data_IF_958697943391
#
_entry.id   IF_958697943391
#
_cell.length_a   1.000
_cell.length_b   1.000
_cell.length_c   1.000
_cell.angle_alpha   90.00
_cell.angle_beta   90.00
_cell.angle_gamma   90.00
#
_symmetry.space_group_name_H-M   'P 1'
#
loop_
_entity.id
_entity.type
_entity.pdbx_description
1 polymer ?
#
# COMPACT_ATOMS: atom_id res chain seq x y z
N UNK A 1 -5.48 14.27 -1.76
CA UNK A 1 -5.42 12.96 -1.03
C UNK A 1 -5.39 12.29 -2.45
N UNK A 2 -4.93 10.93 -2.20
CA UNK A 2 -4.46 10.66 -3.46
C UNK A 2 -5.57 9.22 -3.33
N UNK A 3 -6.73 8.79 -3.78
CA UNK A 3 -7.60 8.05 -3.80
C UNK A 3 -7.57 6.45 -3.89
N UNK A 4 -6.26 6.35 -4.48
CA UNK A 4 -5.42 4.84 -4.36
C UNK A 4 -5.35 3.96 -3.32
N UNK A 5 -5.21 4.52 -2.08
CA UNK A 5 -4.55 3.69 -0.89
C UNK A 5 -6.06 2.56 -0.37
N UNK A 6 -6.93 3.21 -0.67
CA UNK A 6 -8.55 1.90 -0.42
C UNK A 6 -7.88 0.27 -1.22
N UNK A 7 -7.74 1.23 -2.09
CA UNK A 7 -7.78 -0.13 -3.58
C UNK A 7 -6.74 -1.02 -3.00
N UNK A 8 -5.37 -0.40 -2.63
CA UNK A 8 -4.56 -1.01 -2.20
C UNK A 8 -4.48 -2.19 -0.76
N UNK A 9 -5.32 -1.10 -0.03
CA UNK A 9 -5.63 -2.38 1.74
C UNK A 9 -6.30 -3.58 1.00
N UNK A 10 -7.72 -3.12 0.50
CA UNK A 10 -8.31 -3.87 0.08
C UNK A 10 -7.67 -5.37 -1.03
N UNK A 11 -6.88 -4.86 -1.94
CA UNK A 11 -6.12 -6.03 -2.58
C UNK A 11 -5.58 -6.67 -1.94
N UNK A 12 -4.86 -5.92 -0.42
CA UNK A 12 -3.51 -6.97 0.38
C UNK A 12 -4.77 -7.71 1.74
N UNK A 13 -5.92 -7.45 1.86
CA UNK A 13 -6.89 -7.76 3.25
C UNK A 13 -7.84 -8.74 3.22
N UNK A 14 -8.12 -8.48 1.16
CA UNK A 14 -9.59 -8.89 0.84
C UNK A 14 -10.90 -7.85 1.36
N UNK A 15 -12.42 -8.42 0.96
CA UNK A 15 -13.46 -8.09 1.49
C UNK A 15 -14.00 -7.99 2.80
N UNK A 16 -13.66 -8.80 3.90
CA UNK A 16 -14.17 -9.47 4.57
C UNK A 16 -14.61 -8.48 5.69
N UNK A 17 -15.57 -7.92 6.91
CA UNK A 17 -15.66 -7.11 7.63
C UNK A 17 -15.28 -7.15 8.89
N UNK A 18 -14.26 -6.08 9.04
CA UNK A 18 -13.39 -5.55 9.67
C UNK A 18 -13.77 -4.47 10.86
N UNK A 19 -14.28 -4.46 12.01
CA UNK A 19 -15.53 -3.89 12.85
C UNK A 19 -15.21 -4.29 14.30
N UNK A 20 -13.89 -4.72 14.39
CA UNK A 20 -13.33 -4.87 16.25
C UNK A 20 -11.85 -4.36 16.31
N UNK A 21 -11.48 -3.49 17.52
CA UNK A 21 -10.44 -3.05 17.90
C UNK A 21 -9.36 -3.88 17.42
N UNK A 22 -9.39 -5.34 17.63
CA UNK A 22 -7.99 -6.17 17.18
C UNK A 22 -8.30 -6.42 15.62
N UNK A 23 -9.30 -6.31 14.81
CA UNK A 23 -8.63 -6.31 13.45
C UNK A 23 -8.11 -4.98 13.20
N UNK A 24 -8.58 -4.27 13.62
CA UNK A 24 -7.91 -2.51 13.42
C UNK A 24 -6.85 -2.41 13.84
N UNK A 25 -6.61 -3.34 14.69
CA UNK A 25 -4.90 -3.10 15.40
C UNK A 25 -3.82 -4.00 14.59
N UNK A 26 -4.63 -5.15 13.69
CA UNK A 26 -4.02 -5.96 12.43
C UNK A 26 -3.84 -5.44 11.39
N UNK A 27 -4.94 -4.58 11.06
CA UNK A 27 -4.73 -3.64 10.19
C UNK A 27 -4.05 -2.78 9.91
N UNK A 28 -3.22 -1.79 11.07
CA UNK A 28 -2.57 -0.83 11.24
C UNK A 28 -1.12 -1.79 11.11
N UNK A 29 -0.56 -2.59 11.48
CA UNK A 29 0.66 -3.31 11.64
C UNK A 29 0.67 -3.68 10.55
N UNK A 30 -0.75 -3.83 9.23
CA UNK A 30 -0.13 -5.18 8.06
C UNK A 30 0.13 -3.36 6.88
N UNK A 31 -0.46 -2.11 7.52
CA UNK A 31 -0.59 -1.16 6.44
C UNK A 31 1.18 0.19 6.75
N UNK A 32 1.46 0.06 8.00
CA UNK A 32 3.08 0.14 8.32
C UNK A 32 3.92 -0.62 7.01
N UNK A 33 3.90 -1.69 7.45
CA UNK A 33 4.49 -2.59 6.41
C UNK A 33 4.33 -2.58 5.10
N UNK A 34 3.15 -2.57 4.61
CA UNK A 34 2.69 -2.29 2.79
C UNK A 34 2.71 -0.71 2.85
N UNK A 35 3.30 0.26 3.60
CA UNK A 35 3.26 1.77 3.43
C UNK A 35 5.22 1.19 2.62
N UNK A 36 5.38 0.71 3.36
CA UNK A 36 7.34 0.01 3.01
C UNK A 36 7.44 0.06 1.89
N UNK A 37 6.79 -0.88 1.63
CA UNK A 37 6.28 -1.84 0.14
C UNK A 37 6.20 -0.89 -0.64
N UNK A 38 5.04 -0.98 -0.87
CA UNK A 38 4.51 0.24 -1.80
C UNK A 38 5.20 1.02 -2.04
N UNK A 39 5.52 2.26 -1.21
CA UNK A 39 6.77 3.79 -1.18
C UNK A 39 8.15 3.46 -1.83
N UNK A 40 8.49 2.34 -1.42
CA UNK A 40 10.11 1.99 -1.39
C UNK A 40 10.21 0.75 -2.58
N UNK A 41 9.50 0.34 -2.77
CA UNK A 41 9.64 -1.23 -3.46
C UNK A 41 8.69 -1.18 -4.95
N UNK A 42 7.68 -1.45 -5.00
CA UNK A 42 6.35 -1.26 -5.95
C UNK A 42 6.68 -0.23 -7.06
N UNK A 43 7.11 -0.40 -7.93
CA UNK A 43 6.92 0.55 -9.88
C UNK A 43 5.63 1.05 -9.47
N UNK A 44 5.28 2.34 -9.72
CA UNK A 44 3.76 3.03 -10.09
C UNK A 44 3.70 4.16 -11.45
N UNK A 45 2.94 4.00 -12.12
CA UNK A 45 3.04 4.85 -13.44
C UNK A 45 1.77 5.98 -12.35
N UNK A 46 1.77 6.69 -12.71
CA UNK A 46 1.13 8.38 -12.82
C UNK A 46 0.65 8.93 -13.76
N UNK A 47 -0.63 9.18 -13.91
CA UNK A 47 -1.21 9.84 -14.98
C UNK A 47 -0.78 11.10 -14.62
N UNK A 48 -0.42 11.25 -15.83
CA UNK A 48 0.29 12.80 -16.49
C UNK A 48 -0.87 13.70 -17.06
N UNK A 49 -1.55 12.89 -18.12
CA UNK A 49 -2.21 13.63 -19.09
C UNK A 49 -3.62 12.78 -18.83
N UNK A 50 -4.98 13.62 -19.22
CA UNK A 50 -5.88 12.89 -19.72
C UNK A 50 -6.93 13.93 -20.21
N UNK A 51 -7.08 13.89 -21.42
CA UNK A 51 -8.02 14.22 -22.63
C UNK A 51 -8.96 13.97 -22.81
N UNK A 52 -9.95 14.28 -23.56
CA UNK A 52 -11.48 13.93 -23.18
C UNK A 52 -11.50 14.90 -24.92
N UNK A 53 -12.33 13.87 -25.97
CA UNK A 53 -12.98 14.37 -27.22
C UNK A 53 -14.01 13.42 -27.73
N UNK A 54 -15.02 14.12 -27.37
CA UNK A 54 -16.32 13.70 -27.18
C UNK A 54 -16.71 12.62 -26.15
N UNK A 55 -17.42 11.00 -26.76
CA UNK A 55 -17.31 10.56 -26.12
C UNK A 55 -15.45 9.36 -25.47
N UNK A 56 -14.84 9.43 -26.13
CA UNK A 56 -13.47 8.89 -26.06
C UNK A 56 -12.87 9.79 -24.85
N UNK A 57 -12.17 9.34 -24.19
CA UNK A 57 -11.15 9.28 -22.93
C UNK A 57 -9.34 8.87 -23.42
N UNK A 58 -8.91 9.59 -23.88
CA UNK A 58 -7.57 9.45 -23.42
C UNK A 58 -6.56 9.51 -22.36
N UNK A 59 -5.67 8.42 -21.90
CA UNK A 59 -5.32 8.42 -20.81
C UNK A 59 -3.54 8.43 -20.67
N UNK A 60 -2.22 9.40 -20.60
CA UNK A 60 -1.51 9.10 -20.82
C UNK A 60 -0.58 9.25 -19.19
N UNK A 61 0.37 8.00 -19.21
CA UNK A 61 0.80 7.95 -17.81
C UNK A 61 2.50 7.86 -17.95
N UNK A 62 2.94 7.94 -17.18
CA UNK A 62 4.34 8.34 -17.44
C UNK A 62 5.27 6.48 -17.25
N UNK A 63 6.73 6.35 -17.06
CA UNK A 63 7.66 5.40 -16.91
C UNK A 63 6.87 5.00 -15.72
N UNK A 64 6.91 3.73 -15.50
CA UNK A 64 7.03 3.11 -13.82
C UNK A 64 8.13 3.71 -13.09
N UNK A 65 7.65 3.89 -11.84
CA UNK A 65 9.01 4.38 -10.83
C UNK A 65 8.45 4.41 -9.00
N UNK A 66 9.11 3.58 -8.36
CA UNK A 66 8.76 3.97 -7.28
C UNK A 66 8.46 5.20 -6.86
N UNK A 67 7.65 5.38 -5.94
CA UNK A 67 7.62 6.68 -5.27
C UNK A 67 8.69 7.57 -4.24
N UNK A 68 9.56 7.02 -3.47
CA UNK A 68 11.06 7.17 -3.75
C UNK A 68 11.97 7.37 -4.54
N UNK A 69 11.77 6.86 -5.57
CA UNK A 69 12.62 7.47 -7.12
C UNK A 69 12.47 8.79 -7.46
N UNK A 70 10.78 8.69 -7.31
CA UNK A 70 10.40 9.82 -7.97
C UNK A 70 10.82 11.27 -6.75
N UNK A 71 10.53 10.82 -5.18
CA UNK A 71 10.90 11.82 -4.77
C UNK A 71 12.17 12.62 -4.81
N UNK A 72 13.26 11.64 -4.72
CA UNK A 72 15.12 11.55 -4.92
C UNK A 72 15.11 12.69 -6.39
N UNK A 73 14.14 12.45 -7.28
CA UNK A 73 14.11 12.74 -8.50
C UNK A 73 13.54 14.60 -8.46
N UNK A 74 12.80 14.62 -7.58
CA UNK A 74 11.93 16.04 -7.65
C UNK A 74 13.18 17.00 -7.15
N UNK A 75 12.62 18.12 -7.96
CA UNK A 75 13.91 19.48 -7.77
C UNK A 75 13.97 20.12 -6.71
N UNK A 76 12.56 20.08 -5.54
CA UNK A 76 12.54 20.98 -4.24
C UNK A 76 12.95 19.89 -3.22
N UNK A 77 13.10 18.62 -3.31
CA UNK A 77 13.66 17.67 -2.17
C UNK A 77 14.84 18.06 -1.45
N UNK A 78 14.52 17.82 -0.23
CA UNK A 78 15.62 18.81 0.58
C UNK A 78 17.04 17.01 0.65
N UNK A 79 18.59 17.87 0.28
CA UNK A 79 19.15 16.44 0.44
C UNK A 79 19.57 15.79 1.77
N UNK A 80 19.10 16.29 2.97
CA UNK A 80 19.21 15.50 4.18
C UNK A 80 17.87 14.31 4.23
N UNK A 81 16.61 14.39 3.69
CA UNK A 81 15.55 13.70 3.35
C UNK A 81 16.12 12.81 2.02
N UNK A 82 16.66 13.09 1.13
CA UNK A 82 17.03 12.12 0.06
C UNK A 82 18.45 11.14 0.97
N UNK A 83 18.99 11.33 1.96
CA UNK A 83 20.08 10.94 2.09
C UNK A 83 19.62 9.81 3.28
N UNK A 84 18.31 10.24 4.14
CA UNK A 84 17.33 9.08 4.88
C UNK A 84 16.43 8.39 4.20
N UNK A 85 15.87 8.72 3.23
CA UNK A 85 15.14 7.59 2.37
C UNK A 85 16.13 6.42 1.53
N UNK A 86 17.35 6.87 1.26
CA UNK A 86 18.39 6.15 0.61
C UNK A 86 19.08 5.07 1.97
N UNK A 87 19.10 5.69 2.89
CA UNK A 87 19.46 4.58 4.24
C UNK A 87 18.23 3.57 4.71
N UNK A 88 17.29 4.16 4.72
CA UNK A 88 16.07 3.29 4.86
C UNK A 88 16.12 2.47 3.65
N UNK A 89 16.09 2.59 2.76
CA UNK A 89 15.84 1.58 1.46
C UNK A 89 16.95 0.90 1.48
N UNK A 90 18.41 0.93 1.65
CA UNK A 90 19.31 -0.21 2.40
C UNK A 90 18.79 -0.93 3.29
N UNK A 91 18.06 -0.78 4.32
CA UNK A 91 17.78 -1.65 5.12
C UNK A 91 16.83 -2.59 4.48
N UNK A 92 15.88 -2.21 3.88
CA UNK A 92 14.99 -2.95 3.49
C UNK A 92 14.75 -4.66 2.60
N UNK A 93 14.75 -5.74 3.74
CA UNK A 93 15.24 -7.06 3.40
C UNK A 93 13.23 -7.51 2.56
N UNK A 94 13.68 -7.25 1.14
CA UNK A 94 11.88 -7.25 0.47
C UNK A 94 11.33 -9.21 0.86
N UNK A 95 11.97 -10.15 0.68
CA UNK A 95 11.73 -11.21 1.21
C UNK A 95 11.16 -11.04 2.83
N UNK A 96 12.01 -10.80 3.84
CA UNK A 96 11.42 -10.55 4.86
C UNK A 96 9.94 -9.94 5.48
N UNK A 97 10.00 -8.70 4.25
CA UNK A 97 9.20 -7.66 4.71
C UNK A 97 7.30 -8.41 3.62
N UNK A 98 7.95 -9.36 2.60
CA UNK A 98 6.93 -9.67 1.95
C UNK A 98 6.04 -10.97 2.77
N UNK A 99 6.80 -11.81 3.51
CA UNK A 99 6.40 -12.79 4.24
C UNK A 99 5.96 -12.27 5.62
N UNK A 100 6.27 -11.14 6.24
CA UNK A 100 5.71 -10.47 7.17
C UNK A 100 4.21 -10.03 6.89
N UNK A 101 4.20 -9.08 6.03
CA UNK A 101 3.03 -9.11 5.74
C UNK A 101 2.06 -10.16 5.64
N UNK A 102 2.48 -11.27 4.55
CA UNK A 102 1.38 -11.74 4.69
C UNK A 102 0.78 -13.00 5.68
N UNK A 103 1.88 -13.13 6.55
CA UNK A 103 1.18 -13.35 7.99
C UNK A 103 0.56 -12.95 8.87
N UNK A 104 0.85 -11.11 8.96
CA UNK A 104 -0.09 -10.58 8.98
C UNK A 104 -1.79 -10.45 8.58
N UNK A 105 -1.49 -10.71 7.30
CA UNK A 105 -2.82 -10.91 6.68
C UNK A 105 -3.66 -11.98 6.67
N UNK A 106 -3.12 -13.26 7.61
CA UNK A 106 -3.34 -14.58 7.53
C UNK A 106 -4.55 -14.47 8.77
N UNK A 107 -3.67 -13.65 9.56
CA UNK A 107 -3.77 -13.77 11.44
C UNK A 107 -5.07 -12.53 11.47
N UNK A 108 -5.38 -11.64 10.51
CA UNK A 108 -6.65 -11.04 10.64
C UNK A 108 -7.62 -11.84 9.86
N UNK A 109 -7.20 -12.14 8.93
CA UNK A 109 -8.40 -13.21 7.77
C UNK A 109 -8.92 -14.38 9.03
N UNK A 110 -8.33 -14.85 10.31
CA UNK A 110 -8.52 -16.03 10.86
C UNK A 110 -9.15 -15.48 11.92
N UNK A 111 -9.07 -13.74 12.64
CA UNK A 111 -9.98 -13.06 13.28
C UNK A 111 -11.05 -13.04 12.74
N UNK A 112 -11.29 -12.13 12.09
CA UNK A 112 -12.80 -11.98 11.36
C UNK A 112 -13.39 -13.19 10.91
N UNK A 113 -12.78 -14.31 10.53
CA UNK A 113 -13.58 -15.99 10.40
C UNK A 113 -14.16 -16.32 11.64
N UNK A 114 -13.45 -16.30 12.64
CA UNK A 114 -13.55 -16.45 14.06
C UNK A 114 -14.99 -15.61 14.54
N UNK A 115 -14.91 -14.58 14.29
CA UNK A 115 -15.96 -13.72 14.52
C UNK A 115 -17.24 -13.46 13.78
N UNK A 116 -17.11 -13.90 13.01
CA UNK A 116 -18.32 -14.49 11.98
C UNK A 116 -18.81 -15.78 12.04
N UNK A 117 -18.51 -16.58 12.62
CA UNK A 117 -18.57 -18.01 13.22
C UNK A 117 -19.32 -17.49 14.36
N UNK A 118 -18.84 -17.00 15.28
CA UNK A 118 -19.23 -16.79 16.74
C UNK A 118 -21.32 -16.30 16.35
N UNK A 119 -21.28 -14.86 15.60
CA UNK A 119 -22.06 -14.31 15.16
C UNK A 119 -23.41 -15.09 14.33
N UNK A 120 -22.94 -16.84 13.34
CA UNK A 120 -23.86 -17.22 12.45
C UNK A 120 -24.77 -18.44 13.73
N UNK A 121 -23.53 -18.71 14.87
CA UNK A 121 -24.63 -19.49 16.15
C UNK A 121 -25.33 -19.75 17.25
N UNK A 122 -26.12 -20.39 16.86
CA UNK A 122 -27.87 -19.58 17.51
C UNK A 122 -27.56 -19.87 18.92
#
# INVERSE_FOLDING_TARGET
MEQKNWARVRELVGYLRYDTAAELDKLNEIWELDRVFTNYLLPQQKLIEKQRHRAKVTKKHDAPSTPRQRAIRHETMRKRAIIQMNAAFKQIKPAALSRHILALTAQLEALALAKNQRISDP
#
